data_IF_395024117930
#
_entry.id   IF_395024117930
#
_cell.length_a   1.000
_cell.length_b   1.000
_cell.length_c   1.000
_cell.angle_alpha   90.00
_cell.angle_beta   90.00
_cell.angle_gamma   90.00
#
_symmetry.space_group_name_H-M   'P 1'
#
loop_
_entity.id
_entity.type
_entity.pdbx_description
1 polymer ?
#
# COMPACT_ATOMS: atom_id res chain seq x y z
N UNK A 1 19.43 10.40 -106.46
CA UNK A 1 18.92 9.59 -107.26
C UNK A 1 19.99 8.22 -107.14
N UNK A 2 19.12 7.02 -106.97
CA UNK A 2 17.48 6.46 -106.85
C UNK A 2 17.35 5.25 -105.97
N UNK A 3 16.20 5.41 -105.10
CA UNK A 3 15.58 4.60 -104.62
C UNK A 3 15.87 2.64 -104.66
N UNK A 4 15.20 2.40 -103.77
CA UNK A 4 14.49 0.66 -103.81
C UNK A 4 14.03 0.55 -102.00
N UNK A 5 13.26 0.18 -102.58
CA UNK A 5 12.50 -0.69 -101.04
C UNK A 5 12.51 -2.06 -100.83
N UNK A 6 12.51 -2.85 -99.56
CA UNK A 6 11.84 -4.00 -98.92
C UNK A 6 11.81 -4.72 -97.82
N UNK A 7 10.13 -4.51 -97.12
CA UNK A 7 9.49 -5.86 -96.65
C UNK A 7 10.23 -5.73 -94.95
N UNK A 8 9.14 -6.01 -94.04
CA UNK A 8 8.70 -6.88 -92.92
C UNK A 8 9.77 -7.76 -92.02
N UNK A 9 9.73 -7.75 -91.12
CA UNK A 9 8.80 -9.01 -89.98
C UNK A 9 9.06 -8.40 -88.37
N UNK A 10 8.15 -8.48 -87.94
CA UNK A 10 7.63 -8.97 -86.50
C UNK A 10 9.16 -8.87 -85.29
N UNK A 11 9.08 -8.26 -84.26
CA UNK A 11 9.12 -9.14 -83.18
C UNK A 11 8.87 -8.11 -82.06
N UNK A 12 7.81 -8.94 -81.41
CA UNK A 12 7.05 -8.48 -79.81
C UNK A 12 8.20 -8.60 -78.65
N UNK A 13 9.02 -7.93 -77.81
CA UNK A 13 9.33 -8.20 -76.60
C UNK A 13 9.25 -7.02 -75.25
N UNK A 14 8.74 -7.48 -74.54
CA UNK A 14 8.53 -6.61 -73.73
C UNK A 14 9.24 -5.64 -72.39
N UNK A 15 9.29 -4.72 -72.28
CA UNK A 15 9.87 -4.23 -71.30
C UNK A 15 8.47 -3.69 -70.33
N UNK A 16 9.18 -3.70 -68.84
CA UNK A 16 8.32 -3.61 -67.91
C UNK A 16 8.45 -2.33 -67.22
N UNK A 17 8.01 -1.21 -67.43
CA UNK A 17 8.36 0.03 -66.76
C UNK A 17 8.11 0.03 -65.54
N UNK A 18 9.42 0.26 -64.99
CA UNK A 18 10.01 0.20 -63.25
C UNK A 18 9.36 1.59 -62.84
N UNK A 19 8.05 1.95 -62.34
CA UNK A 19 7.52 3.19 -61.55
C UNK A 19 8.28 3.46 -60.21
N UNK A 20 9.22 4.47 -60.23
CA UNK A 20 10.03 4.76 -58.66
C UNK A 20 8.70 5.57 -58.00
N UNK A 21 7.78 5.12 -57.39
CA UNK A 21 7.52 6.06 -56.00
C UNK A 21 7.86 5.98 -54.70
N UNK A 22 8.89 6.64 -54.53
CA UNK A 22 8.87 7.47 -53.42
C UNK A 22 7.69 7.60 -52.46
N UNK A 23 7.52 6.72 -51.80
CA UNK A 23 6.50 6.96 -50.65
C UNK A 23 6.93 7.09 -49.21
N UNK A 24 7.36 7.67 -48.72
CA UNK A 24 7.97 8.18 -47.09
C UNK A 24 6.41 7.53 -46.09
N UNK A 25 6.41 6.34 -45.23
CA UNK A 25 5.67 6.43 -44.30
C UNK A 25 6.26 4.94 -43.38
N UNK A 26 8.09 5.88 -42.73
CA UNK A 26 8.06 4.70 -41.71
C UNK A 26 6.64 4.93 -40.35
N UNK A 27 6.16 4.21 -40.82
CA UNK A 27 5.26 4.05 -38.97
C UNK A 27 6.89 4.04 -38.31
N UNK A 28 6.63 5.32 -37.60
CA UNK A 28 7.39 4.85 -36.15
C UNK A 28 6.53 4.59 -35.83
N UNK A 29 7.11 3.07 -35.21
CA UNK A 29 6.89 2.01 -34.12
C UNK A 29 6.74 3.22 -32.55
N UNK A 30 5.94 3.40 -32.13
CA UNK A 30 6.06 4.06 -30.96
C UNK A 30 6.51 3.67 -30.14
N UNK A 31 7.83 4.28 -29.85
CA UNK A 31 8.57 3.71 -28.62
C UNK A 31 7.88 3.91 -27.46
N UNK A 32 8.10 2.55 -26.66
CA UNK A 32 6.88 2.27 -25.78
C UNK A 32 7.58 3.50 -24.40
N UNK A 33 6.30 4.56 -23.96
CA UNK A 33 7.14 5.20 -23.08
C UNK A 33 7.49 4.84 -21.76
N UNK A 34 8.87 4.84 -21.43
CA UNK A 34 9.30 3.97 -20.21
C UNK A 34 8.31 4.37 -19.24
N UNK A 35 7.88 2.83 -18.30
CA UNK A 35 6.97 3.12 -17.32
C UNK A 35 7.58 3.94 -16.06
N UNK A 36 7.09 4.92 -15.69
CA UNK A 36 7.72 5.49 -14.53
C UNK A 36 8.07 4.88 -13.55
N UNK A 37 9.59 4.73 -13.47
CA UNK A 37 9.84 3.78 -12.06
C UNK A 37 10.64 4.87 -10.97
N UNK A 38 10.20 4.90 -10.20
CA UNK A 38 10.40 5.19 -8.36
C UNK A 38 10.84 4.38 -7.20
N UNK A 39 11.54 4.69 -6.79
CA UNK A 39 11.66 3.78 -5.48
C UNK A 39 10.66 2.50 -4.55
N UNK A 40 10.78 1.89 -3.85
CA UNK A 40 9.61 1.34 -3.65
C UNK A 40 9.59 2.05 -2.12
N UNK A 41 8.38 2.15 -1.49
CA UNK A 41 7.87 2.60 -0.20
C UNK A 41 8.88 2.15 0.91
N UNK A 42 8.90 3.33 1.97
CA UNK A 42 8.86 2.81 3.37
C UNK A 42 7.63 1.95 4.35
N UNK A 43 7.98 1.11 4.72
CA UNK A 43 7.37 0.45 5.22
C UNK A 43 7.19 -0.22 6.60
N UNK A 44 6.87 0.71 7.89
CA UNK A 44 7.25 1.17 9.10
C UNK A 44 6.64 0.07 10.04
N UNK A 45 6.90 -0.61 10.84
CA UNK A 45 6.25 -1.22 11.64
C UNK A 45 5.72 -0.83 12.87
N UNK A 46 4.77 -0.41 13.52
CA UNK A 46 4.24 0.79 14.26
C UNK A 46 3.30 -0.10 15.49
N UNK A 47 3.56 -0.11 17.01
CA UNK A 47 3.00 -0.70 17.80
C UNK A 47 1.81 -0.49 18.00
N UNK A 48 0.64 -0.78 18.69
CA UNK A 48 -0.60 -0.16 18.93
C UNK A 48 -0.88 -0.63 20.12
N UNK A 49 -0.32 -1.40 21.15
CA UNK A 49 -0.51 -1.55 22.77
C UNK A 49 -1.13 -0.24 23.30
N UNK A 50 -1.51 -0.36 24.07
CA UNK A 50 -2.35 1.17 25.13
C UNK A 50 -0.33 1.59 25.65
N UNK A 51 0.07 1.00 25.74
CA UNK A 51 1.15 1.61 26.39
C UNK A 51 2.43 2.23 25.38
N UNK A 52 2.17 2.11 24.15
CA UNK A 52 2.91 2.80 23.49
C UNK A 52 1.98 4.07 22.75
N UNK A 53 0.82 4.56 23.51
CA UNK A 53 -0.25 5.32 22.46
C UNK A 53 0.65 6.70 23.88
N UNK A 54 0.10 8.20 22.79
CA UNK A 54 -0.32 8.36 21.66
C UNK A 54 0.83 7.72 20.78
N UNK A 55 0.63 7.45 19.35
CA UNK A 55 1.56 7.56 18.50
C UNK A 55 2.55 8.10 17.65
N UNK A 56 4.05 8.34 17.15
CA UNK A 56 3.87 9.83 16.40
C UNK A 56 3.95 9.05 15.41
N UNK A 57 3.28 10.04 14.02
CA UNK A 57 3.60 9.84 13.13
C UNK A 57 2.55 9.01 11.96
N UNK A 58 1.37 9.33 12.36
CA UNK A 58 0.42 8.65 11.47
C UNK A 58 -0.16 8.97 10.76
N UNK A 59 -0.47 10.13 11.03
CA UNK A 59 -1.03 11.28 9.99
C UNK A 59 -0.67 12.02 8.90
N UNK A 60 0.81 11.76 8.67
CA UNK A 60 1.19 12.06 7.59
C UNK A 60 1.79 10.72 6.46
N UNK A 61 1.42 9.82 6.97
CA UNK A 61 1.21 8.15 6.42
C UNK A 61 0.33 8.28 5.56
N UNK A 62 0.99 7.81 4.01
CA UNK A 62 0.27 7.41 2.64
C UNK A 62 -1.00 6.44 3.09
N UNK A 63 -0.47 5.21 3.79
CA UNK A 63 -1.18 3.91 3.78
C UNK A 63 -1.25 3.49 5.48
N UNK A 64 -2.15 3.00 6.09
CA UNK A 64 -2.00 2.17 7.42
C UNK A 64 -2.83 1.05 7.30
N UNK A 65 -2.19 -0.46 7.52
CA UNK A 65 -2.62 -1.27 7.28
C UNK A 65 -2.86 -1.56 9.08
N UNK A 66 -3.48 -1.98 9.26
CA UNK A 66 -3.80 -2.34 10.97
C UNK A 66 -4.65 -3.95 11.27
N UNK A 67 -4.07 -4.35 11.72
CA UNK A 67 -4.07 -6.27 11.62
C UNK A 67 -3.92 -6.57 12.98
N UNK A 68 -4.72 -7.65 13.51
CA UNK A 68 -4.24 -8.24 14.92
C UNK A 68 -2.51 -8.86 15.08
N UNK A 69 -2.38 -9.12 15.87
CA UNK A 69 -0.95 -8.98 16.22
C UNK A 69 -1.06 -10.10 17.58
N UNK A 70 0.09 -10.84 18.09
CA UNK A 70 0.24 -11.71 19.12
C UNK A 70 -0.89 -11.24 20.56
N UNK A 71 -1.35 -11.68 21.36
CA UNK A 71 -2.11 -11.53 22.70
C UNK A 71 -3.44 -10.56 22.41
N UNK A 72 -4.11 -10.71 21.44
CA UNK A 72 -5.20 -9.84 21.05
C UNK A 72 -5.05 -7.91 20.80
N UNK A 73 -3.52 -7.86 20.76
CA UNK A 73 -3.65 -6.14 20.43
C UNK A 73 -3.37 -6.08 18.98
N UNK A 74 -3.15 -5.08 18.49
CA UNK A 74 -3.04 -4.80 16.75
C UNK A 74 -1.80 -4.20 16.53
N UNK A 75 -0.97 -4.58 15.53
CA UNK A 75 -0.18 -3.80 14.64
C UNK A 75 -0.48 -3.52 13.74
N UNK A 76 0.25 -1.86 13.32
CA UNK A 76 0.02 -1.37 12.23
C UNK A 76 1.24 -1.62 11.03
N UNK A 77 1.31 -1.78 10.02
CA UNK A 77 2.43 -1.55 8.93
C UNK A 77 2.24 -0.25 8.29
N UNK A 78 2.82 0.86 8.15
CA UNK A 78 2.67 1.92 8.21
C UNK A 78 3.66 2.46 6.63
N UNK A 79 3.18 2.69 5.46
CA UNK A 79 3.32 3.26 4.42
C UNK A 79 3.55 4.59 4.52
N UNK A 80 4.82 4.97 3.31
CA UNK A 80 5.30 6.24 2.92
C UNK A 80 5.97 5.96 1.75
N UNK A 81 5.46 6.76 0.57
CA UNK A 81 6.08 6.22 -0.79
C UNK A 81 6.83 7.20 -0.85
N UNK A 82 6.72 8.29 -0.10
CA UNK A 82 7.73 10.16 -0.25
C UNK A 82 8.19 10.52 1.35
N UNK A 83 8.83 9.44 2.14
CA UNK A 83 9.16 10.19 3.06
C UNK A 83 10.09 11.27 3.59
N UNK A 84 9.57 12.53 4.23
CA UNK A 84 10.74 13.10 4.11
C UNK A 84 10.66 13.75 6.14
N UNK A 85 11.44 14.71 6.18
CA UNK A 85 11.03 15.59 7.30
C UNK A 85 11.96 14.82 8.39
N UNK A 86 11.95 15.46 9.77
CA UNK A 86 12.51 14.69 11.25
C UNK A 86 11.89 14.62 12.23
N UNK A 87 10.17 14.60 11.35
CA UNK A 87 9.23 14.09 12.80
C UNK A 87 9.21 12.94 12.82
N UNK A 88 8.94 13.29 14.28
CA UNK A 88 8.90 10.96 14.53
C UNK A 88 8.43 10.22 14.21
N UNK A 89 8.86 9.03 13.47
CA UNK A 89 7.56 7.94 13.48
C UNK A 89 8.11 6.53 14.65
N UNK A 90 6.96 6.59 15.47
CA UNK A 90 7.09 5.81 16.90
C UNK A 90 5.99 5.44 17.20
N UNK A 91 5.59 4.19 18.33
CA UNK A 91 7.12 3.46 18.24
C UNK A 91 7.29 2.38 17.26
N UNK A 92 8.49 2.28 16.93
CA UNK A 92 8.94 0.93 15.93
C UNK A 92 8.90 -0.25 16.26
N UNK A 93 8.41 -1.58 15.99
CA UNK A 93 8.32 -2.68 16.30
C UNK A 93 8.24 -3.47 15.70
N UNK A 94 8.33 -4.81 15.99
CA UNK A 94 8.43 -6.01 15.36
C UNK A 94 7.89 -6.29 13.80
N UNK A 95 7.93 -7.02 13.00
CA UNK A 95 7.56 -6.96 11.84
C UNK A 95 7.11 -8.64 11.92
N UNK A 96 6.07 -9.14 11.37
CA UNK A 96 4.78 -10.18 11.27
C UNK A 96 4.87 -10.76 9.88
N UNK A 97 4.10 -11.78 10.03
CA UNK A 97 4.05 -12.73 8.74
C UNK A 97 3.62 -12.07 7.74
N UNK A 98 2.47 -11.37 7.52
CA UNK A 98 1.40 -10.24 6.96
C UNK A 98 2.51 -9.06 6.78
N UNK A 99 3.47 -8.76 7.60
CA UNK A 99 4.57 -7.59 7.19
C UNK A 99 5.43 -8.16 5.48
N UNK A 100 5.61 -9.68 5.58
CA UNK A 100 6.22 -9.61 4.53
C UNK A 100 4.98 -10.25 3.07
N UNK A 101 4.08 -10.28 3.46
CA UNK A 101 2.73 -10.61 2.49
C UNK A 101 2.31 -9.17 1.65
N UNK A 102 2.48 -7.92 3.27
CA UNK A 102 2.69 -6.36 2.08
C UNK A 102 3.51 -6.18 1.75
N UNK A 103 5.40 -6.75 1.93
CA UNK A 103 6.16 -6.25 1.24
C UNK A 103 6.41 -6.93 -0.59
N UNK A 104 5.51 -8.41 -0.43
CA UNK A 104 5.32 -8.45 -1.71
C UNK A 104 4.81 -7.34 -2.72
N UNK A 105 3.23 -7.31 -1.94
CA UNK A 105 2.60 -6.12 -2.87
C UNK A 105 3.46 -4.52 -2.92
N UNK A 106 3.87 -4.30 -1.85
CA UNK A 106 4.92 -2.76 -2.23
C UNK A 106 5.94 -2.76 -2.46
N UNK A 107 6.75 -3.95 -2.59
CA UNK A 107 8.22 -3.90 -2.85
C UNK A 107 9.17 -2.54 -2.33
N UNK A 108 8.66 -2.74 -0.47
CA UNK A 108 9.54 -1.57 0.27
C UNK A 108 10.57 -1.89 0.59
N UNK A 109 10.90 -0.98 1.71
CA UNK A 109 12.28 -0.91 2.80
C UNK A 109 11.63 -1.23 3.97
N UNK A 110 11.45 -2.64 4.37
CA UNK A 110 10.57 -2.23 5.96
C UNK A 110 11.33 -2.17 6.86
N UNK A 111 11.00 -0.83 7.79
CA UNK A 111 11.63 -0.64 8.96
C UNK A 111 11.25 -1.16 10.47
N UNK A 112 11.68 -1.84 11.38
CA UNK A 112 11.59 -2.67 12.41
C UNK A 112 11.89 -3.07 13.53
N UNK A 113 11.99 -3.74 14.58
CA UNK A 113 12.41 -3.85 15.99
C UNK A 113 12.21 -5.17 16.22
N UNK A 114 12.68 -6.03 15.35
CA UNK A 114 13.01 -7.44 15.54
C UNK A 114 11.67 -8.12 15.54
N UNK A 115 11.65 -9.70 15.26
CA UNK A 115 10.47 -10.29 14.94
C UNK A 115 11.00 -11.67 15.28
N UNK A 116 9.62 -12.85 15.38
CA UNK A 116 10.00 -14.05 15.36
C UNK A 116 11.25 -14.69 14.80
N UNK A 117 12.06 -15.94 15.10
CA UNK A 117 12.66 -16.35 14.20
C UNK A 117 12.39 -16.69 13.15
N UNK A 118 10.91 -17.22 12.85
CA UNK A 118 10.64 -17.76 11.65
C UNK A 118 10.67 -16.27 10.62
N UNK A 119 9.82 -15.34 10.94
CA UNK A 119 9.70 -14.49 10.07
C UNK A 119 11.24 -13.74 9.66
N UNK A 120 12.19 -13.21 10.75
CA UNK A 120 13.38 -13.31 10.42
C UNK A 120 14.31 -13.89 9.43
N UNK A 121 13.81 -15.56 9.23
CA UNK A 121 14.31 -16.68 8.40
C UNK A 121 13.70 -16.42 7.11
N UNK A 122 12.57 -15.74 6.66
CA UNK A 122 11.80 -15.48 5.57
C UNK A 122 12.24 -14.26 4.95
N UNK A 123 12.59 -13.10 5.62
CA UNK A 123 13.07 -12.06 5.56
C UNK A 123 14.61 -12.24 4.65
N UNK A 124 15.28 -13.37 5.60
CA UNK A 124 16.52 -13.83 4.99
C UNK A 124 16.58 -14.28 3.51
N UNK A 125 16.12 -15.25 3.70
CA UNK A 125 15.65 -16.10 2.95
C UNK A 125 15.18 -15.85 1.23
N UNK A 126 14.10 -14.78 1.42
CA UNK A 126 14.02 -13.90 0.27
C UNK A 126 14.64 -12.32 -0.40
N UNK A 127 15.87 -12.27 0.60
CA UNK A 127 16.30 -10.98 0.40
C UNK A 127 15.37 -9.96 0.50
N UNK A 128 14.96 -10.09 1.63
CA UNK A 128 13.96 -8.15 1.93
C UNK A 128 14.55 -7.42 2.63
N UNK A 129 14.52 -5.84 1.50
CA UNK A 129 15.32 -4.89 2.22
C UNK A 129 14.36 -4.68 3.72
N UNK A 130 15.55 -5.21 4.80
CA UNK A 130 14.32 -5.16 5.80
C UNK A 130 15.81 -4.22 6.88
N UNK A 131 15.50 -3.27 7.34
CA UNK A 131 16.66 -2.62 8.44
C UNK A 131 15.87 -2.72 9.89
N UNK A 132 16.89 -3.10 10.86
CA UNK A 132 16.98 -2.82 12.33
C UNK A 132 17.88 -1.76 12.67
N UNK A 133 17.49 -1.38 14.46
CA UNK A 133 18.38 -0.54 15.09
C UNK A 133 19.83 -0.89 15.09
N UNK A 134 19.96 -2.09 14.66
CA UNK A 134 21.63 -2.55 14.05
C UNK A 134 22.02 -2.40 12.68
N UNK A 135 21.30 -1.73 11.86
CA UNK A 135 22.08 -1.74 10.35
C UNK A 135 22.34 -0.50 10.12
N UNK A 136 23.89 -0.67 9.52
CA UNK A 136 24.60 0.71 9.17
C UNK A 136 24.65 1.05 10.34
N UNK A 137 25.06 0.26 11.53
CA UNK A 137 25.82 1.12 12.87
C UNK A 137 24.41 2.04 13.41
N UNK A 138 23.25 1.79 13.18
CA UNK A 138 21.94 2.69 13.88
C UNK A 138 21.66 3.66 13.18
N UNK A 139 21.98 3.56 11.53
CA UNK A 139 21.99 5.52 11.16
C UNK A 139 20.41 5.43 10.50
N UNK A 140 19.23 4.45 10.98
CA UNK A 140 17.91 4.50 10.66
C UNK A 140 16.91 5.00 11.42
N UNK A 141 17.88 4.55 12.85
CA UNK A 141 16.39 4.84 14.36
C UNK A 141 17.54 5.78 15.20
N UNK A 142 16.76 6.13 16.61
CA UNK A 142 16.94 6.53 17.69
C UNK A 142 15.85 5.94 18.94
N UNK A 143 16.08 6.29 20.06
CA UNK A 143 15.35 5.85 21.08
C UNK A 143 14.89 7.35 22.13
N UNK A 144 13.92 7.22 22.11
CA UNK A 144 12.79 8.54 22.92
C UNK A 144 13.48 8.29 24.57
N UNK A 145 13.77 8.96 25.13
CA UNK A 145 14.47 8.56 26.34
C UNK A 145 13.24 8.99 27.18
N UNK A 146 12.26 9.92 26.65
CA UNK A 146 10.65 10.05 27.62
C UNK A 146 10.10 8.60 27.78
N UNK A 147 10.07 7.79 26.67
CA UNK A 147 9.64 6.42 26.78
C UNK A 147 10.25 5.58 27.62
N UNK A 148 9.73 4.30 28.29
CA UNK A 148 10.27 3.12 28.66
C UNK A 148 10.29 1.96 27.23
N UNK A 149 11.97 1.45 27.50
CA UNK A 149 11.83 0.12 26.22
C UNK A 149 11.03 -0.69 26.75
N UNK A 150 9.72 -1.74 26.17
CA UNK A 150 10.65 -1.93 24.49
C UNK A 150 10.15 -0.33 23.57
N UNK A 151 9.20 0.29 24.05
CA UNK A 151 8.10 0.92 23.56
C UNK A 151 8.75 2.45 23.06
N UNK A 152 9.83 2.29 22.60
CA UNK A 152 10.84 3.71 22.71
C UNK A 152 11.87 4.21 21.36
N UNK A 153 11.97 2.47 20.40
CA UNK A 153 12.58 2.74 19.19
C UNK A 153 11.60 3.91 18.16
N UNK A 154 12.24 4.34 17.63
CA UNK A 154 11.91 5.86 16.48
C UNK A 154 12.59 5.70 15.29
N UNK A 155 12.03 6.18 14.29
CA UNK A 155 12.69 6.82 12.92
C UNK A 155 11.67 8.46 12.67
N UNK A 156 12.19 8.73 11.85
CA UNK A 156 11.97 9.96 11.10
C UNK A 156 11.65 9.99 9.42
N UNK A 157 11.25 10.89 9.15
CA UNK A 157 11.22 10.64 7.08
C UNK A 157 12.61 10.86 6.63
N UNK A 158 12.99 11.61 7.04
CA UNK A 158 14.83 12.05 6.63
C UNK A 158 15.83 10.32 6.75
N UNK A 159 15.62 9.54 7.95
CA UNK A 159 16.11 8.30 8.33
C UNK A 159 15.37 6.79 7.34
N UNK A 160 14.19 7.31 6.99
CA UNK A 160 13.60 6.63 6.00
C UNK A 160 14.34 7.02 4.65
N UNK A 161 14.06 8.38 3.79
CA UNK A 161 14.28 8.45 2.33
C UNK A 161 16.03 7.91 2.72
N UNK A 162 16.66 8.20 3.66
CA UNK A 162 18.28 7.79 3.08
C UNK A 162 18.27 6.04 3.26
N UNK A 163 17.47 5.43 4.44
CA UNK A 163 16.99 3.72 3.67
C UNK A 163 16.95 3.91 2.77
N UNK A 164 15.75 4.22 1.78
CA UNK A 164 15.39 4.18 0.75
C UNK A 164 16.43 4.41 -0.11
N UNK A 165 16.91 5.39 -0.31
CA UNK A 165 18.00 5.48 -1.10
C UNK A 165 19.03 4.50 -1.48
N UNK A 166 19.53 3.91 -0.51
CA UNK A 166 20.66 2.97 -0.16
C UNK A 166 20.00 1.65 -0.67
N UNK A 167 18.70 1.28 -0.04
CA UNK A 167 18.17 0.13 -0.12
C UNK A 167 17.02 -0.52 -1.21
N UNK A 168 16.06 0.58 -1.15
CA UNK A 168 14.55 0.25 -2.33
C UNK A 168 15.08 -0.04 -3.42
N UNK A 169 14.04 -1.41 -3.41
CA UNK A 169 13.96 -1.70 -5.26
C UNK A 169 13.47 -0.32 -6.03
N UNK A 170 13.53 -0.78 -7.71
CA UNK A 170 12.69 0.19 -8.76
C UNK A 170 11.52 -0.33 -8.81
N UNK A 171 10.70 0.15 -8.60
CA UNK A 171 9.22 -0.70 -8.76
C UNK A 171 8.53 0.16 -10.17
N UNK A 172 8.08 -0.46 -11.00
CA UNK A 172 7.09 0.09 -11.91
C UNK A 172 5.41 0.07 -11.67
N UNK A 173 4.71 -0.35 -10.89
CA UNK A 173 3.49 -0.65 -10.51
C UNK A 173 3.08 1.12 -10.63
N UNK A 174 2.01 1.36 -10.98
CA UNK A 174 1.05 2.04 -10.61
C UNK A 174 0.49 2.31 -9.23
N UNK A 175 0.23 3.49 -8.36
CA UNK A 175 -0.86 3.12 -7.73
C UNK A 175 -2.72 3.84 -8.14
N UNK A 176 -3.66 3.76 -8.02
CA UNK A 176 -4.89 4.12 -8.52
C UNK A 176 -5.13 5.46 -8.11
N UNK A 177 -5.58 5.94 -9.66
CA UNK A 177 -5.63 7.63 -9.52
C UNK A 177 -6.50 7.85 -8.61
N UNK A 178 -6.12 9.44 -7.73
CA UNK A 178 -6.95 9.83 -7.10
C UNK A 178 -8.21 10.26 -7.65
N UNK A 179 -9.77 10.16 -6.98
CA UNK A 179 -10.81 10.63 -7.22
C UNK A 179 -11.61 10.63 -6.33
N UNK A 180 -13.17 10.88 -6.48
CA UNK A 180 -14.19 10.73 -5.81
C UNK A 180 -14.84 8.77 -6.43
N UNK A 181 -14.99 8.22 -5.42
CA UNK A 181 -15.66 6.56 -5.54
C UNK A 181 -17.18 7.36 -6.40
N UNK A 182 -17.29 6.56 -7.14
CA UNK A 182 -18.54 6.27 -7.95
C UNK A 182 -19.16 5.38 -7.20
N UNK A 183 -20.45 5.43 -7.51
CA UNK A 183 -21.44 4.10 -6.83
C UNK A 183 -23.00 4.47 -7.24
N UNK A 184 -23.81 3.32 -7.46
CA UNK A 184 -24.61 3.10 -8.62
C UNK A 184 -25.08 1.67 -7.30
N UNK A 185 -25.76 1.92 -6.67
CA UNK A 185 -26.65 2.96 -6.27
C UNK A 185 -25.98 4.09 -5.22
N UNK A 186 -26.30 5.31 -5.06
CA UNK A 186 -25.69 6.17 -4.01
C UNK A 186 -25.20 5.31 -2.88
N UNK A 187 -24.37 5.62 -2.04
CA UNK A 187 -24.04 5.09 -1.03
C UNK A 187 -24.49 5.51 0.18
N UNK A 188 -24.79 4.69 1.10
CA UNK A 188 -25.19 4.78 2.07
C UNK A 188 -24.26 5.93 3.34
N UNK A 189 -25.12 7.03 3.74
CA UNK A 189 -24.85 8.17 5.01
C UNK A 189 -23.60 7.12 6.15
N UNK A 190 -22.68 7.26 6.19
CA UNK A 190 -21.56 7.00 7.12
C UNK A 190 -20.79 7.58 8.04
N UNK A 191 -21.40 8.74 8.74
CA UNK A 191 -20.61 9.49 9.90
C UNK A 191 -19.88 9.32 10.54
N UNK A 192 -20.70 8.28 11.42
CA UNK A 192 -20.17 7.50 12.49
C UNK A 192 -19.72 5.65 11.99
N UNK A 193 -18.50 4.94 11.95
CA UNK A 193 -18.45 3.73 11.90
C UNK A 193 -17.59 3.23 13.13
N UNK A 194 -18.52 2.06 13.52
CA UNK A 194 -18.16 1.32 14.87
C UNK A 194 -17.53 -0.56 13.88
N UNK A 195 -16.79 -0.53 14.76
CA UNK A 195 -16.19 -1.93 14.54
C UNK A 195 -15.29 -2.60 15.83
N UNK A 196 -15.09 -4.15 16.05
CA UNK A 196 -14.31 -4.62 17.08
C UNK A 196 -13.56 -5.42 16.32
N UNK A 197 -12.15 -4.42 15.89
CA UNK A 197 -10.70 -5.06 15.53
C UNK A 197 -10.18 -6.12 16.34
N UNK A 198 -10.47 -6.31 17.67
CA UNK A 198 -10.69 -7.64 17.87
C UNK A 198 -11.29 -7.73 19.06
N UNK A 199 -11.29 -8.81 19.94
CA UNK A 199 -12.39 -8.93 21.03
C UNK A 199 -11.84 -7.61 22.03
N UNK A 200 -10.64 -6.60 22.30
CA UNK A 200 -10.13 -6.05 23.53
C UNK A 200 -9.92 -4.32 22.65
N UNK A 201 -10.00 -4.52 21.10
CA UNK A 201 -9.69 -3.59 20.57
C UNK A 201 -11.09 -3.16 19.69
N UNK A 202 -11.93 -2.27 19.80
CA UNK A 202 -12.93 -1.26 19.00
C UNK A 202 -12.93 -0.21 18.89
N UNK A 203 -12.96 -0.08 17.32
CA UNK A 203 -12.56 1.08 16.59
C UNK A 203 -14.10 1.85 16.40
N UNK A 204 -13.90 3.51 16.74
CA UNK A 204 -14.79 3.95 15.86
C UNK A 204 -13.96 5.47 14.68
N UNK A 205 -14.80 5.66 14.23
CA UNK A 205 -14.41 6.76 12.99
C UNK A 205 -15.47 7.34 13.28
N UNK A 206 -15.38 9.05 13.55
CA UNK A 206 -16.46 9.76 13.19
C UNK A 206 -15.69 10.72 11.99
N UNK A 207 -16.55 11.18 11.05
CA UNK A 207 -16.51 11.96 10.23
C UNK A 207 -16.56 13.78 10.16
N UNK A 208 -15.86 13.85 9.77
CA UNK A 208 -15.95 16.01 9.71
C UNK A 208 -16.01 16.27 8.15
N UNK A 209 -17.02 16.68 7.88
CA UNK A 209 -17.00 17.21 6.99
C UNK A 209 -16.22 18.82 6.69
N UNK A 210 -15.83 19.36 7.38
CA UNK A 210 -14.69 20.85 7.70
C UNK A 210 -13.49 20.41 7.79
N UNK A 211 -13.24 18.77 8.29
CA UNK A 211 -11.86 18.58 8.02
C UNK A 211 -11.68 17.13 6.42
N UNK A 212 -12.91 17.11 5.84
CA UNK A 212 -12.78 16.16 4.65
C UNK A 212 -12.02 14.54 5.15
N UNK A 213 -12.29 14.02 6.49
CA UNK A 213 -11.75 12.75 6.82
C UNK A 213 -12.15 12.65 8.08
N UNK A 214 -11.93 11.00 8.66
CA UNK A 214 -12.85 10.54 10.05
C UNK A 214 -11.52 10.43 11.22
N UNK A 215 -11.92 11.17 12.44
CA UNK A 215 -11.16 11.00 13.52
C UNK A 215 -11.37 9.63 14.01
N UNK A 216 -10.40 8.83 14.02
CA UNK A 216 -9.90 8.00 14.48
C UNK A 216 -9.80 7.93 16.11
N UNK A 217 -10.52 6.68 17.03
CA UNK A 217 -10.61 6.42 18.10
C UNK A 217 -10.77 5.14 18.43
N UNK A 218 -10.79 4.96 19.65
CA UNK A 218 -10.69 3.67 20.14
C UNK A 218 -11.66 3.49 21.55
N UNK A 219 -11.71 2.68 22.17
CA UNK A 219 -12.16 2.56 23.77
C UNK A 219 -11.56 3.26 24.91
N UNK A 220 -10.43 4.25 24.46
CA UNK A 220 -10.01 4.95 25.29
C UNK A 220 -10.18 6.60 24.74
N UNK A 221 -10.80 6.82 23.69
CA UNK A 221 -11.00 8.15 23.06
C UNK A 221 -10.43 8.10 21.80
N UNK A 222 -10.14 9.41 21.06
CA UNK A 222 -9.47 9.90 19.86
C UNK A 222 -8.19 9.20 20.08
N UNK A 223 -7.66 8.65 19.61
CA UNK A 223 -5.91 8.51 18.79
C UNK A 223 -5.53 9.86 18.11
N UNK A 224 -4.22 10.43 19.64
CA UNK A 224 -4.06 11.48 19.28
C UNK A 224 -2.78 10.88 18.39
N UNK A 225 -2.29 11.90 17.02
CA UNK A 225 -0.49 11.83 16.88
C UNK A 225 0.18 12.74 17.87
N UNK A 226 1.44 12.02 18.26
CA UNK A 226 2.35 13.08 19.11
C UNK A 226 2.67 14.24 18.31
N UNK A 227 2.99 13.96 17.24
CA UNK A 227 3.57 15.15 16.66
C UNK A 227 2.80 16.37 16.77
N UNK A 228 1.69 16.13 16.14
CA UNK A 228 0.85 17.44 16.04
C UNK A 228 -0.27 17.56 17.00
N UNK A 229 -0.42 16.81 18.02
CA UNK A 229 -1.50 17.01 18.85
C UNK A 229 -2.71 17.17 18.80
N UNK A 230 -3.20 16.49 17.89
CA UNK A 230 -4.55 16.64 17.16
C UNK A 230 -4.83 14.90 17.01
N UNK A 231 -6.26 14.84 16.79
CA UNK A 231 -6.91 13.04 16.43
C UNK A 231 -6.87 13.19 15.20
N UNK A 232 -6.16 11.83 14.88
CA UNK A 232 -5.67 11.38 13.69
C UNK A 232 -6.91 11.64 12.35
N UNK A 233 -7.25 11.71 11.41
CA UNK A 233 -7.90 11.84 10.58
C UNK A 233 -7.39 11.21 9.38
N UNK A 234 -7.79 9.87 8.64
CA UNK A 234 -7.73 9.03 7.48
C UNK A 234 -9.07 9.89 6.45
N UNK A 235 -8.56 10.27 5.49
CA UNK A 235 -9.46 10.60 4.63
C UNK A 235 -10.53 9.47 4.24
N UNK A 236 -9.97 8.49 3.87
CA UNK A 236 -10.37 7.10 3.78
C UNK A 236 -10.03 6.09 4.34
N UNK A 237 -11.02 5.45 4.81
CA UNK A 237 -11.07 3.84 5.84
C UNK A 237 -11.32 2.93 5.85
N UNK A 238 -10.77 2.05 5.52
CA UNK A 238 -11.40 0.61 4.44
C UNK A 238 -11.45 -0.88 5.64
N UNK A 239 -12.33 -1.50 5.33
CA UNK A 239 -11.96 -2.92 6.07
C UNK A 239 -12.35 -3.79 5.12
N UNK A 240 -11.34 -4.43 5.29
CA UNK A 240 -10.61 -5.88 4.43
C UNK A 240 -11.22 -6.84 5.25
N UNK A 241 -12.35 -8.03 5.09
CA UNK A 241 -12.38 -9.48 5.42
C UNK A 241 -11.76 -9.82 4.99
N UNK A 242 -10.95 -11.02 6.02
CA UNK A 242 -10.16 -11.73 5.41
C UNK A 242 -9.68 -12.34 6.62
N UNK A 243 -10.01 -13.81 6.36
CA UNK A 243 -9.33 -15.01 7.69
C UNK A 243 -8.09 -15.08 7.34
N UNK A 244 -7.70 -15.35 9.09
CA UNK A 244 -6.56 -15.28 9.65
C UNK A 244 -6.25 -16.38 10.73
N UNK A 245 -5.25 -17.22 11.03
CA UNK A 245 -5.09 -18.55 11.29
C UNK A 245 -3.91 -18.64 11.58
N UNK A 246 -3.77 -19.57 12.74
CA UNK A 246 -2.15 -20.11 13.55
C UNK A 246 -1.03 -19.92 12.73
N UNK A 247 -0.36 -19.07 12.68
CA UNK A 247 1.19 -19.39 11.99
C UNK A 247 2.03 -20.61 11.93
N UNK A 248 1.71 -21.45 13.08
CA UNK A 248 2.43 -22.69 13.48
C UNK A 248 3.47 -22.12 14.25
N UNK A 249 3.28 -21.11 15.02
CA UNK A 249 4.89 -20.63 16.13
C UNK A 249 4.16 -19.28 17.14
N UNK A 250 4.90 -19.12 17.74
CA UNK A 250 4.68 -18.11 19.49
C UNK A 250 5.90 -17.24 19.68
N UNK A 251 5.21 -16.32 19.87
CA UNK A 251 5.55 -15.43 20.22
C UNK A 251 7.03 -15.46 21.23
N UNK A 252 7.59 -14.57 22.44
CA UNK A 252 8.24 -14.16 23.28
C UNK A 252 7.39 -14.61 24.71
N UNK A 253 6.19 -14.48 24.61
CA UNK A 253 5.47 -14.88 25.66
C UNK A 253 4.64 -15.80 25.75
N UNK A 254 5.01 -16.73 24.38
CA UNK A 254 4.17 -17.86 24.10
C UNK A 254 2.48 -17.84 23.32
N UNK A 255 2.42 -16.56 23.05
CA UNK A 255 1.06 -15.84 22.80
C UNK A 255 1.51 -17.06 20.76
N UNK A 256 0.20 -17.14 20.24
CA UNK A 256 0.69 -17.83 19.03
C UNK A 256 0.28 -16.81 17.83
N UNK A 257 1.56 -16.97 17.16
CA UNK A 257 1.81 -15.64 15.82
C UNK A 257 0.81 -16.13 14.98
N UNK A 258 -0.31 -14.93 14.59
CA UNK A 258 -1.12 -14.87 13.48
C UNK A 258 -0.58 -14.64 11.87
N UNK A 259 -1.41 -15.15 10.84
CA UNK A 259 -1.06 -15.08 9.59
C UNK A 259 -2.38 -14.43 8.89
N UNK A 260 -2.67 -13.74 7.89
CA UNK A 260 -3.57 -14.02 7.36
C UNK A 260 -3.54 -14.25 5.83
N UNK A 261 -5.12 -14.86 5.36
CA UNK A 261 -5.25 -15.62 3.93
C UNK A 261 -5.33 -14.51 2.81
N UNK A 262 -4.40 -13.41 2.67
CA UNK A 262 -4.29 -12.28 2.02
C UNK A 262 -3.68 -12.47 0.99
N UNK A 263 -4.50 -13.32 0.11
CA UNK A 263 -3.86 -13.66 -1.57
C UNK A 263 -5.48 -14.01 -2.09
N UNK A 264 -6.06 -13.19 -3.14
CA UNK A 264 -6.79 -13.48 -3.40
C UNK A 264 -7.76 -12.60 -3.44
N UNK A 265 -8.99 -12.28 -3.67
CA UNK A 265 -10.17 -11.97 -3.51
C UNK A 265 -11.38 -11.87 -2.30
N UNK A 266 -12.17 -10.58 -1.81
CA UNK A 266 -13.01 -10.93 -0.81
C UNK A 266 -14.15 -9.75 -0.49
N UNK A 267 -14.81 -9.51 0.60
CA UNK A 267 -15.48 -8.13 0.66
C UNK A 267 -15.06 -7.18 1.21
N UNK A 268 -14.94 -5.83 1.09
CA UNK A 268 -14.84 -4.82 1.65
C UNK A 268 -15.79 -3.69 1.77
N UNK A 269 -15.39 -2.91 2.92
CA UNK A 269 -16.40 -1.55 2.86
C UNK A 269 -15.42 -0.62 2.57
N UNK A 270 -15.89 0.58 2.21
CA UNK A 270 -14.88 1.95 2.14
C UNK A 270 -16.06 2.89 2.79
N UNK A 271 -15.07 3.55 3.44
CA UNK A 271 -15.88 4.68 4.76
C UNK A 271 -14.55 6.12 3.49
N UNK A 272 -15.68 7.03 2.84
CA UNK A 272 -14.89 7.84 2.50
C UNK A 272 -15.83 9.15 2.47
N UNK A 273 -15.78 10.39 2.40
CA UNK A 273 -16.38 11.46 2.44
C UNK A 273 -17.80 11.34 3.09
N UNK A 274 -17.75 10.96 3.97
CA UNK A 274 -19.34 10.58 5.07
C UNK A 274 -19.82 9.66 4.73
N UNK A 275 -19.57 8.51 4.05
CA UNK A 275 -20.39 7.77 2.83
C UNK A 275 -19.67 6.01 3.15
N UNK A 276 -20.60 5.10 3.10
CA UNK A 276 -20.28 3.44 3.06
C UNK A 276 -20.54 2.98 1.68
N UNK A 277 -19.40 2.68 1.00
CA UNK A 277 -19.30 2.00 -0.33
C UNK A 277 -19.20 0.28 -0.07
N UNK A 278 -19.96 -0.04 -0.33
CA UNK A 278 -19.70 -1.90 -0.13
C UNK A 278 -18.92 -2.14 -1.47
N UNK A 279 -17.30 -3.03 -1.56
CA UNK A 279 -16.50 -2.94 -2.18
C UNK A 279 -15.78 -4.49 -2.52
N UNK A 280 -15.06 -4.83 -3.44
CA UNK A 280 -14.41 -6.42 -3.13
C UNK A 280 -12.80 -6.22 -2.96
N UNK A 281 -12.29 -6.26 -2.21
CA UNK A 281 -10.96 -6.40 -2.49
C UNK A 281 -10.09 -6.85 -2.90
N UNK A 282 -8.58 -6.80 -3.89
CA UNK A 282 -8.29 -7.69 -4.51
C UNK A 282 -6.90 -7.62 -4.69
N UNK A 283 -6.42 -9.19 -4.52
CA UNK A 283 -4.73 -9.33 -4.11
C UNK A 283 -4.51 -10.62 -4.95
N UNK A 284 -5.28 -10.87 -5.84
CA UNK A 284 -5.11 -12.07 -7.04
C UNK A 284 -3.63 -12.33 -7.57
N UNK A 285 -2.91 -11.23 -8.14
CA UNK A 285 -1.15 -10.86 -7.63
C UNK A 285 -0.80 -10.49 -6.76
N UNK A 286 -0.14 -11.08 -6.06
CA UNK A 286 0.42 -11.10 -4.33
C UNK A 286 1.56 -9.77 -5.08
N UNK A 287 2.28 -9.44 -6.30
CA UNK A 287 2.96 -8.76 -6.87
C UNK A 287 2.83 -7.32 -7.15
N UNK A 288 1.67 -6.94 -6.71
CA UNK A 288 1.06 -6.14 -6.98
C UNK A 288 0.01 -5.34 -5.82
N UNK A 289 0.32 -3.75 -5.55
CA UNK A 289 -0.69 -3.41 -4.46
C UNK A 289 -2.48 -3.92 -4.68
N UNK A 290 -2.76 -3.96 -3.12
CA UNK A 290 -3.92 -4.67 -3.49
C UNK A 290 -4.91 -3.40 -3.92
N UNK A 291 -6.10 -3.67 -4.89
CA UNK A 291 -6.92 -3.02 -5.06
C UNK A 291 -7.82 -3.21 -4.67
N UNK A 292 -9.21 -2.26 -4.52
CA UNK A 292 -10.12 -1.98 -4.08
C UNK A 292 -10.98 -1.98 -5.43
N UNK A 293 -12.32 -2.88 -5.67
CA UNK A 293 -12.75 -2.56 -6.36
C UNK A 293 -14.32 -2.41 -6.52
N UNK A 294 -14.85 -1.36 -6.98
CA UNK A 294 -16.33 -0.94 -6.58
C UNK A 294 -17.28 -1.98 -7.12
N UNK A 295 -18.33 -2.45 -6.78
CA UNK A 295 -20.00 -2.68 -7.56
C UNK A 295 -19.96 -3.01 -8.91
N UNK A 296 -19.10 -2.23 -9.46
CA UNK A 296 -19.32 -2.61 -11.38
C UNK A 296 -17.81 -3.08 -11.87
N UNK A 297 -17.06 -3.84 -10.52
CA UNK A 297 -16.02 -4.52 -10.86
C UNK A 297 -14.55 -3.39 -11.57
N UNK A 298 -14.76 -2.42 -11.45
CA UNK A 298 -13.51 -1.55 -11.64
C UNK A 298 -12.79 -1.11 -10.26
N UNK A 299 -11.75 -0.96 -10.51
CA UNK A 299 -11.03 0.28 -9.50
C UNK A 299 -11.50 1.31 -8.96
N UNK A 300 -11.55 1.18 -7.43
CA UNK A 300 -12.60 2.30 -7.03
C UNK A 300 -11.61 3.48 -6.73
N UNK A 301 -11.56 4.40 -7.33
CA UNK A 301 -10.70 5.99 -7.30
C UNK A 301 -10.89 6.23 -5.65
N UNK A 302 -10.35 6.55 -5.09
CA UNK A 302 -10.08 7.53 -3.63
C UNK A 302 -9.91 8.94 -3.55
N UNK A 303 -10.43 9.90 -3.07
CA UNK A 303 -9.98 10.98 -2.35
C UNK A 303 -8.74 10.67 -1.72
N UNK A 304 -7.31 12.15 -2.33
CA UNK A 304 -5.91 12.13 -1.89
C UNK A 304 -5.89 12.03 -0.45
N UNK A 305 -5.13 11.48 0.35
CA UNK A 305 -4.77 11.65 1.54
C UNK A 305 -4.96 10.01 2.19
N UNK A 306 -4.26 10.20 3.51
CA UNK A 306 -4.35 9.11 4.61
C UNK A 306 -5.30 7.91 4.26
N UNK A 307 -4.91 6.97 3.91
CA UNK A 307 -6.17 5.95 4.04
C UNK A 307 -5.93 4.61 5.14
N UNK A 308 -6.73 4.23 5.61
CA UNK A 308 -6.31 3.43 6.71
C UNK A 308 -7.28 2.25 6.62
N UNK A 309 -6.50 0.70 6.84
CA UNK A 309 -6.93 -0.21 6.06
C UNK A 309 -6.81 -1.01 7.13
N UNK A 310 -7.74 -1.75 7.57
CA UNK A 310 -8.50 -2.42 8.57
C UNK A 310 -8.17 -4.02 8.23
N UNK A 311 -7.66 -5.12 8.59
CA UNK A 311 -7.80 -6.59 7.93
C UNK A 311 -8.96 -7.06 9.29
N UNK A 312 -9.50 -7.42 8.96
CA UNK A 312 -10.87 -7.44 10.21
C UNK A 312 -11.45 -9.06 9.74
N UNK A 313 -11.92 -9.84 10.80
CA UNK A 313 -12.18 -11.28 10.34
C UNK A 313 -13.67 -11.60 9.45
N UNK A 314 -13.58 -12.21 8.34
CA UNK A 314 -15.02 -12.31 7.71
C UNK A 314 -16.46 -12.39 8.59
N UNK A 315 -17.25 -11.36 8.20
CA UNK A 315 -18.60 -11.63 9.40
C UNK A 315 -18.45 -10.42 10.15
N UNK A 316 -17.06 -9.66 10.69
CA UNK A 316 -17.49 -8.82 11.38
C UNK A 316 -18.50 -7.70 11.61
N UNK A 317 -19.17 -7.38 12.42
CA UNK A 317 -20.42 -6.75 12.46
C UNK A 317 -19.58 -4.82 11.99
N UNK A 318 -20.17 -4.24 11.18
CA UNK A 318 -19.77 -2.88 11.38
C UNK A 318 -21.45 -2.51 10.84
N UNK A 319 -21.43 -1.34 12.40
CA UNK A 319 -22.13 -0.56 12.53
C UNK A 319 -21.90 0.81 11.93
N UNK A 320 -22.56 1.63 10.76
CA UNK A 320 -22.41 3.01 10.41
C UNK A 320 -23.75 3.74 10.31
N UNK A 321 -23.69 4.30 10.56
CA UNK A 321 -24.30 6.20 10.92
C UNK A 321 -24.05 7.23 10.38
#
# INVERSE_FOLDING_TARGET
MLTAVKRELTMLAMSVALVVLAGCGSSGLATPTPTPSRLGPAMVQIENSILARPQAGLQQADLVYEYLAEGGITRMTVIYFKPSGSQRIEPVRSARPVTIRLWHAYHGVIFYSGANVHVLQQIQSQNIPALTEGTDGGAYFSRDPSRRAPHNLFTDGDRLAQGLKKYAPRITYQLPSTGTPTAIPAPAVANRVVFSQTNAHRVTYTYSASDGGYAYGTETGPLIDKNTGQPIKPVNVILIQVGHHDAGFTDVLGAPAVDFDLQGTGPADVFTQGHRYTATWDLTNAELPLKILGSDGKVMHLPAGLTWIHLVDPGTPITAS
#
